data_IF_879625773902
#
_entry.id   IF_879625773902
#
_cell.length_a   1.000
_cell.length_b   1.000
_cell.length_c   1.000
_cell.angle_alpha   90.00
_cell.angle_beta   90.00
_cell.angle_gamma   90.00
#
_symmetry.space_group_name_H-M   'P 1'
#
loop_
_entity.id
_entity.type
_entity.pdbx_description
1 polymer ?
#
# COMPACT_ATOMS: atom_id res chain seq x y z
N UNK A 1 -0.14 -11.26 -22.36
CA UNK A 1 0.43 -11.25 -20.67
C UNK A 1 0.80 -10.27 -20.42
N UNK A 2 1.73 -9.30 -20.73
CA UNK A 2 2.41 -8.00 -20.81
C UNK A 2 1.27 -6.94 -19.99
N UNK A 3 0.48 -6.74 -21.13
CA UNK A 3 -0.67 -5.53 -20.88
C UNK A 3 -2.24 -6.18 -19.34
N UNK A 4 -2.03 -7.29 -19.22
CA UNK A 4 -3.25 -7.72 -18.64
C UNK A 4 -2.31 -7.78 -16.84
N UNK A 5 -1.13 -7.65 -17.23
CA UNK A 5 -0.30 -7.75 -15.79
C UNK A 5 -0.25 -6.53 -15.32
N UNK A 6 0.24 -5.49 -16.41
CA UNK A 6 0.29 -4.22 -16.33
C UNK A 6 -0.69 -3.41 -15.81
N UNK A 7 -2.53 -4.19 -15.77
CA UNK A 7 -3.17 -3.49 -15.70
C UNK A 7 -3.41 -4.07 -14.09
N UNK A 8 -3.40 -5.08 -13.81
CA UNK A 8 -3.32 -5.49 -12.51
C UNK A 8 -2.75 -4.33 -11.55
N UNK A 9 -1.29 -5.08 -11.70
CA UNK A 9 -0.45 -4.26 -11.20
C UNK A 9 -0.68 -2.13 -11.14
N UNK A 10 -1.01 -1.74 -11.96
CA UNK A 10 -1.74 -0.76 -11.77
C UNK A 10 -2.54 0.05 -10.79
N UNK A 11 -3.70 -1.13 -10.89
CA UNK A 11 -4.48 -1.34 -9.98
C UNK A 11 -4.22 -1.84 -8.56
N UNK A 12 -3.22 -2.26 -8.19
CA UNK A 12 -2.98 -2.45 -6.62
C UNK A 12 -2.15 -1.44 -6.39
N UNK A 13 -1.09 -0.93 -7.32
CA UNK A 13 -0.68 0.61 -6.69
C UNK A 13 -1.11 1.37 -6.64
N UNK A 14 -2.49 1.77 -7.18
CA UNK A 14 -3.45 2.59 -7.19
C UNK A 14 -4.43 2.61 -5.60
N UNK A 15 -4.60 1.17 -5.41
CA UNK A 15 -4.98 1.26 -4.01
C UNK A 15 -4.05 1.81 -3.00
N UNK A 16 -2.77 1.28 -3.08
CA UNK A 16 -1.85 0.99 -1.92
C UNK A 16 -1.63 2.75 -1.98
N UNK A 17 -1.21 3.30 -3.08
CA UNK A 17 -0.97 5.08 -3.09
C UNK A 17 -2.37 5.73 -2.47
N UNK A 18 -3.52 5.08 -2.67
CA UNK A 18 -4.69 5.96 -1.97
C UNK A 18 -4.42 5.66 -0.34
N UNK A 19 -4.31 4.29 -0.10
CA UNK A 19 -4.06 3.87 1.43
C UNK A 19 -3.08 4.52 2.33
N UNK A 20 -2.34 5.11 1.53
CA UNK A 20 -0.63 5.37 1.73
C UNK A 20 -1.25 7.08 2.27
N UNK A 21 -1.78 7.60 1.16
CA UNK A 21 -2.39 9.20 1.20
C UNK A 21 -3.24 9.48 1.99
N UNK A 22 -4.43 8.58 2.72
CA UNK A 22 -4.82 8.46 3.54
C UNK A 22 -4.61 8.20 5.02
N UNK A 23 -3.58 7.70 4.91
CA UNK A 23 -3.24 7.02 6.67
C UNK A 23 -3.84 5.76 6.93
N UNK A 24 -4.20 4.90 5.67
CA UNK A 24 -5.43 3.82 6.46
C UNK A 24 -4.69 2.46 6.41
N UNK A 25 -4.63 1.87 7.41
CA UNK A 25 -4.01 0.49 7.57
C UNK A 25 -4.61 -0.22 6.68
N UNK A 26 -3.61 -1.15 5.66
CA UNK A 26 -3.82 -2.35 4.80
C UNK A 26 -5.01 -3.34 4.76
N UNK A 27 -4.31 -3.85 6.61
CA UNK A 27 -4.80 -5.34 6.50
C UNK A 27 -6.04 -5.05 7.94
N UNK A 28 -6.36 -6.22 7.54
CA UNK A 28 -7.79 -6.74 8.29
C UNK A 28 -7.18 -7.72 8.85
N UNK A 29 -8.27 -8.18 10.22
CA UNK A 29 -7.28 -9.08 10.94
C UNK A 29 -7.49 -10.61 10.51
N UNK A 30 -8.74 -10.65 9.85
CA UNK A 30 -8.60 -11.60 8.98
C UNK A 30 -9.10 -11.47 7.49
N UNK A 31 -8.30 -11.99 6.60
CA UNK A 31 -8.26 -11.92 4.93
C UNK A 31 -8.75 -13.00 4.66
N UNK A 32 -9.29 -13.85 4.99
CA UNK A 32 -9.84 -15.03 4.23
C UNK A 32 -10.91 -14.71 3.60
N UNK A 33 -10.99 -15.86 2.42
CA UNK A 33 -12.55 -15.50 1.48
C UNK A 33 -14.11 -15.39 2.05
N UNK A 34 -13.94 -15.78 3.70
CA UNK A 34 -15.18 -15.76 4.06
C UNK A 34 -15.18 -14.65 5.18
N UNK A 35 -14.39 -14.11 5.25
CA UNK A 35 -14.26 -12.88 6.48
C UNK A 35 -15.35 -11.70 5.62
N UNK A 36 -16.01 -11.16 6.56
CA UNK A 36 -16.85 -9.90 6.60
C UNK A 36 -16.37 -8.80 5.58
N UNK A 37 -15.23 -8.52 6.58
CA UNK A 37 -14.10 -7.46 6.30
C UNK A 37 -12.76 -7.86 6.00
N UNK A 38 -12.38 -8.39 4.94
CA UNK A 38 -10.75 -8.74 4.74
C UNK A 38 -9.98 -7.16 4.51
N UNK A 39 -10.12 -6.39 5.28
CA UNK A 39 -8.92 -5.28 5.50
C UNK A 39 -9.00 -4.51 4.08
N UNK A 40 -8.83 -3.17 4.33
CA UNK A 40 -8.80 -1.88 3.83
C UNK A 40 -8.33 -2.06 2.01
N UNK A 41 -7.19 -2.94 2.26
CA UNK A 41 -6.51 -3.70 0.72
C UNK A 41 -7.46 -4.17 0.00
N UNK A 42 -7.91 -5.26 0.72
CA UNK A 42 -8.61 -6.22 0.07
C UNK A 42 -10.20 -5.92 -0.62
N UNK A 43 -10.66 -5.00 0.25
CA UNK A 43 -12.07 -3.77 0.06
C UNK A 43 -12.46 -3.30 -0.80
N UNK A 44 -11.00 -2.47 -0.84
CA UNK A 44 -10.91 -1.25 -1.95
C UNK A 44 -10.77 -2.00 -3.19
N UNK A 45 -9.91 -2.94 -3.58
CA UNK A 45 -9.38 -3.79 -4.75
C UNK A 45 -10.80 -4.32 -5.48
N UNK A 46 -11.78 -4.55 -4.10
CA UNK A 46 -12.75 -5.32 -5.05
C UNK A 46 -13.53 -4.59 -4.97
N UNK A 47 -13.72 -3.39 -4.85
CA UNK A 47 -14.77 -2.15 -4.67
C UNK A 47 -14.24 -1.53 -5.94
N UNK A 48 -13.03 -1.50 -6.28
CA UNK A 48 -12.49 -0.95 -7.68
C UNK A 48 -12.35 -1.58 -8.66
N UNK A 49 -12.75 -3.34 -8.09
CA UNK A 49 -12.73 -3.93 -9.73
C UNK A 49 -13.75 -3.96 -10.27
N UNK A 50 -14.80 -3.82 -9.06
CA UNK A 50 -16.15 -3.86 -9.22
C UNK A 50 -16.54 -2.87 -10.38
N UNK A 51 -15.89 -1.77 -10.69
CA UNK A 51 -16.21 -0.31 -11.34
C UNK A 51 -15.13 -0.80 -12.68
N UNK A 52 -14.34 -1.87 -12.75
CA UNK A 52 -13.52 -1.37 -14.16
C UNK A 52 -13.49 -2.74 -14.75
N UNK A 53 -14.01 -3.08 -15.37
CA UNK A 53 -14.31 -4.85 -16.53
C UNK A 53 -13.04 -5.24 -16.51
N UNK A 54 -12.21 -4.21 -16.83
CA UNK A 54 -10.53 -4.75 -17.50
C UNK A 54 -9.94 -5.18 -16.40
N UNK A 55 -9.64 -4.16 -15.32
CA UNK A 55 -9.36 -4.64 -13.46
C UNK A 55 -10.08 -6.18 -13.18
N UNK A 56 -11.13 -6.20 -13.35
CA UNK A 56 -11.81 -6.98 -12.90
C UNK A 56 -11.55 -8.83 -13.61
N UNK A 57 -11.23 -8.38 -14.71
CA UNK A 57 -10.79 -9.71 -15.82
C UNK A 57 -9.23 -10.07 -15.14
N UNK A 58 -8.23 -9.38 -14.85
CA UNK A 58 -7.35 -9.31 -14.56
C UNK A 58 -6.83 -9.62 -12.87
N UNK A 59 -7.65 -9.23 -12.04
CA UNK A 59 -8.10 -9.53 -10.24
C UNK A 59 -8.64 -11.12 -10.48
N UNK A 60 -9.99 -11.14 -11.11
CA UNK A 60 -10.52 -11.71 -10.42
C UNK A 60 -10.82 -13.23 -11.16
N UNK A 61 -10.53 -13.64 -12.38
CA UNK A 61 -10.44 -14.46 -13.41
C UNK A 61 -9.17 -15.29 -13.12
N UNK A 62 -9.07 -15.70 -11.59
CA UNK A 62 -8.16 -16.26 -11.00
C UNK A 62 -6.61 -15.97 -12.03
N UNK A 63 -6.25 -14.59 -11.62
CA UNK A 63 -4.54 -15.07 -11.68
C UNK A 63 -3.89 -16.00 -11.03
N UNK A 64 -2.97 -16.82 -11.50
CA UNK A 64 -2.07 -17.88 -11.08
C UNK A 64 -1.41 -17.76 -9.73
N UNK A 65 -2.03 -18.89 -8.75
CA UNK A 65 -1.75 -18.06 -7.33
C UNK A 65 -0.83 -17.04 -6.93
N UNK A 66 0.56 -17.63 -7.70
CA UNK A 66 1.87 -16.40 -7.14
C UNK A 66 1.44 -15.41 -7.64
N UNK A 67 0.62 -15.01 -8.88
CA UNK A 67 0.65 -13.64 -9.60
C UNK A 67 -1.12 -12.62 -8.63
N UNK A 68 -1.33 -13.49 -7.80
CA UNK A 68 -2.30 -12.38 -7.04
C UNK A 68 -2.11 -10.95 -6.69
N UNK A 69 -0.76 -11.05 -5.99
CA UNK A 69 -0.20 -9.32 -5.78
C UNK A 69 -0.20 -9.23 -4.45
N UNK A 70 -1.22 -9.70 -4.14
CA UNK A 70 -2.41 -9.73 -2.61
C UNK A 70 -1.94 -9.74 -1.63
N UNK A 71 -0.93 -10.75 -1.58
CA UNK A 71 -0.58 -11.28 -0.52
C UNK A 71 0.28 -10.19 0.53
N UNK A 72 0.47 -10.84 1.85
CA UNK A 72 0.81 -9.67 2.98
C UNK A 72 2.81 -9.49 2.87
N UNK A 73 3.27 -10.21 2.06
CA UNK A 73 4.72 -9.70 1.95
C UNK A 73 4.53 -8.67 0.65
N UNK A 74 3.66 -9.22 -0.34
CA UNK A 74 4.05 -8.52 -1.76
C UNK A 74 3.43 -6.77 -1.44
N UNK A 75 2.20 -6.92 -0.36
CA UNK A 75 1.69 -5.03 -0.33
C UNK A 75 2.93 -4.60 0.95
N UNK A 76 3.76 -5.01 1.39
CA UNK A 76 4.75 -4.51 2.27
C UNK A 76 5.64 -4.13 1.16
N UNK A 77 6.07 -5.13 0.23
CA UNK A 77 7.04 -4.45 -0.38
C UNK A 77 6.75 -2.95 -1.61
N UNK A 78 5.34 -3.47 -2.24
CA UNK A 78 4.78 -1.96 -2.83
C UNK A 78 4.36 -0.68 -1.76
N UNK A 79 4.38 -1.18 -0.23
CA UNK A 79 4.25 0.66 0.49
C UNK A 79 5.75 0.56 0.58
N UNK A 80 6.76 -0.04 0.05
CA UNK A 80 7.91 0.25 0.75
C UNK A 80 8.63 0.79 -0.52
N UNK A 81 8.09 0.37 -1.41
CA UNK A 81 8.52 0.72 -3.09
C UNK A 81 7.95 2.44 -3.23
N UNK A 82 6.48 2.72 -2.72
CA UNK A 82 6.19 4.07 -2.27
C UNK A 82 6.56 4.65 -1.68
N UNK A 83 6.74 4.26 -0.42
CA UNK A 83 7.74 5.15 0.51
C UNK A 83 9.32 5.25 -0.11
N UNK A 84 10.07 5.06 -0.88
CA UNK A 84 11.17 4.73 -1.58
C UNK A 84 11.19 5.91 -2.64
N UNK A 85 9.92 6.01 -3.60
CA UNK A 85 9.97 6.74 -4.32
C UNK A 85 9.29 8.41 -3.75
N UNK A 86 8.33 8.42 -2.82
CA UNK A 86 7.78 9.72 -2.25
C UNK A 86 9.34 10.36 -1.57
N UNK A 87 10.04 9.41 -0.92
CA UNK A 87 11.58 10.04 -0.50
C UNK A 87 12.54 10.81 -0.87
N UNK A 88 12.25 9.80 -2.28
CA UNK A 88 13.32 10.51 -3.40
C UNK A 88 13.13 12.08 -4.06
N UNK A 89 11.56 12.13 -4.28
CA UNK A 89 11.39 13.34 -4.49
C UNK A 89 11.27 14.31 -3.57
N UNK A 90 10.76 14.07 -2.61
CA UNK A 90 11.11 14.95 -1.47
C UNK A 90 12.43 15.05 -1.43
N UNK A 91 13.40 14.37 -1.47
CA UNK A 91 14.75 14.63 -1.58
C UNK A 91 15.53 15.84 -2.41
N UNK A 92 14.85 15.02 -4.03
CA UNK A 92 15.11 15.89 -4.70
C UNK A 92 14.34 17.41 -5.03
N UNK A 93 13.47 17.65 -4.42
CA UNK A 93 12.74 18.82 -3.93
C UNK A 93 13.60 20.05 -3.20
N UNK A 94 14.51 19.47 -2.09
CA UNK A 94 14.93 20.04 -1.02
C UNK A 94 16.31 19.87 -1.92
N UNK A 95 16.64 19.13 -2.67
CA UNK A 95 18.31 19.20 -3.12
C UNK A 95 19.13 19.92 -2.28
N UNK A 96 20.19 20.96 -2.42
CA UNK A 96 21.31 21.09 -1.59
C UNK A 96 20.45 22.05 -0.62
N UNK A 97 18.89 22.48 -0.24
CA UNK A 97 18.69 23.80 0.67
C UNK A 97 19.17 22.92 1.88
N UNK A 98 19.31 24.07 2.73
CA UNK A 98 19.04 23.79 4.08
C UNK A 98 17.87 22.88 4.53
N UNK A 99 17.41 21.62 5.70
CA UNK A 99 15.92 21.18 5.95
C UNK A 99 16.78 20.81 7.58
N UNK A 100 15.78 20.52 7.86
CA UNK A 100 15.26 20.23 9.80
C UNK A 100 15.00 18.67 9.87
N UNK A 101 15.08 18.52 10.90
CA UNK A 101 14.71 17.18 11.28
C UNK A 101 13.72 17.32 12.44
N UNK A 102 12.63 16.80 12.71
CA UNK A 102 12.03 17.17 14.15
C UNK A 102 11.85 15.34 14.22
N UNK A 103 12.61 15.46 15.38
CA UNK A 103 12.66 13.95 16.11
C UNK A 103 11.96 13.66 17.60
N UNK A 104 10.35 13.24 17.78
CA UNK A 104 9.50 13.30 19.17
C UNK A 104 10.03 11.97 19.40
N UNK A 105 9.87 11.79 20.82
CA UNK A 105 9.99 10.82 21.30
C UNK A 105 9.25 10.77 22.83
N UNK A 106 7.98 9.62 22.49
CA UNK A 106 7.43 9.57 23.22
C UNK A 106 7.33 7.85 24.06
N UNK A 107 6.74 7.61 25.28
CA UNK A 107 6.51 6.52 26.07
C UNK A 107 4.57 5.90 25.24
N UNK A 108 4.74 4.78 24.91
CA UNK A 108 3.72 3.92 24.96
C UNK A 108 2.84 3.51 26.18
N UNK A 109 1.69 2.69 26.31
CA UNK A 109 1.42 2.40 27.23
C UNK A 109 1.95 0.64 27.78
N UNK A 110 3.01 0.60 26.71
CA UNK A 110 3.58 -0.59 26.80
C UNK A 110 5.03 -0.23 27.51
N UNK A 111 4.92 0.94 28.01
CA UNK A 111 6.19 1.47 28.42
C UNK A 111 7.54 1.37 27.34
N UNK A 112 7.42 1.36 26.13
CA UNK A 112 8.36 0.87 24.79
C UNK A 112 8.33 2.51 24.70
N UNK A 113 9.72 3.22 24.51
CA UNK A 113 9.78 4.29 23.59
C UNK A 113 9.80 3.86 22.46
N UNK A 114 9.15 5.27 22.15
CA UNK A 114 8.83 4.90 20.34
C UNK A 114 9.73 6.82 19.74
N UNK A 115 9.82 6.76 19.07
CA UNK A 115 10.85 7.94 18.15
C UNK A 115 9.84 7.96 16.60
N UNK A 116 9.56 9.09 16.65
CA UNK A 116 9.07 9.55 15.22
C UNK A 116 10.20 10.79 14.40
N UNK A 117 10.29 10.69 13.98
CA UNK A 117 11.39 11.50 12.49
C UNK A 117 10.56 12.04 11.52
N UNK A 118 10.73 13.06 11.36
CA UNK A 118 9.82 14.28 10.60
C UNK A 118 11.09 14.88 9.63
N UNK A 119 10.27 15.27 8.64
CA UNK A 119 11.24 15.67 7.69
C UNK A 119 10.92 16.96 7.18
#
# INVERSE_FOLDING_TARGET
>A
MEVAYRIHLTAILSVTCFLLKQGLPFRGNDESSNSLNKGNFLELLDWYSLRNEEVWKTVNQNAPGNNQLTSPKIQKELANACAMEITRVIVDDIGDNYFSLMVDEARDASIKQQMRVVL
#
